data_IF_028837652767
#
_entry.id   IF_028837652767
#
_cell.length_a   1.000
_cell.length_b   1.000
_cell.length_c   1.000
_cell.angle_alpha   90.00
_cell.angle_beta   90.00
_cell.angle_gamma   90.00
#
_symmetry.space_group_name_H-M   'P 1'
#
loop_
_entity.id
_entity.type
_entity.pdbx_description
1 polymer ?
#
# COMPACT_ATOMS: atom_id res chain seq x y z
N UNK A 1 2.63 -26.54 -11.20
CA UNK A 1 1.96 -25.77 -10.07
C UNK A 1 2.76 -24.79 -9.32
N UNK A 2 2.91 -23.52 -9.48
CA UNK A 2 3.46 -22.64 -8.69
C UNK A 2 2.91 -22.59 -7.44
N UNK A 3 3.26 -22.57 -6.16
CA UNK A 3 2.90 -22.44 -5.12
C UNK A 3 3.41 -20.75 -4.61
N UNK A 4 2.22 -20.11 -4.88
CA UNK A 4 2.68 -18.50 -3.91
C UNK A 4 2.76 -18.86 -2.67
N UNK A 5 4.09 -18.51 -2.22
CA UNK A 5 4.73 -19.02 -1.28
C UNK A 5 4.70 -17.75 -0.26
N UNK A 6 4.47 -16.56 -0.84
CA UNK A 6 3.58 -15.32 0.09
C UNK A 6 2.54 -15.29 -0.08
N UNK A 7 1.37 -15.56 1.16
CA UNK A 7 0.47 -14.76 1.31
C UNK A 7 1.44 -13.05 1.14
N UNK A 8 1.14 -12.11 0.29
CA UNK A 8 2.14 -11.47 0.54
C UNK A 8 1.11 -10.27 1.50
N UNK A 9 1.88 -10.20 2.63
CA UNK A 9 1.17 -9.08 3.71
C UNK A 9 2.02 -8.03 3.07
N UNK A 10 1.07 -7.28 2.76
CA UNK A 10 1.20 -5.74 2.34
C UNK A 10 1.15 -4.99 3.40
N UNK A 11 1.88 -4.66 3.86
CA UNK A 11 2.21 -4.21 5.15
C UNK A 11 1.64 -2.04 5.00
N UNK A 12 1.11 -1.16 5.21
CA UNK A 12 1.01 0.39 5.06
C UNK A 12 2.15 0.70 6.38
N UNK A 13 2.35 1.92 5.68
CA UNK A 13 3.52 2.79 6.37
C UNK A 13 2.86 3.61 6.60
N UNK A 14 3.18 4.80 8.06
CA UNK A 14 2.32 5.87 8.55
C UNK A 14 2.67 6.91 7.20
N UNK A 15 3.96 6.72 6.41
CA UNK A 15 4.58 8.00 5.24
C UNK A 15 4.10 7.36 4.31
N UNK A 16 3.26 7.05 4.11
CA UNK A 16 1.90 6.83 2.69
C UNK A 16 2.53 5.85 1.76
N UNK A 17 3.69 5.41 2.30
CA UNK A 17 4.48 3.65 1.54
C UNK A 17 3.88 2.33 2.39
N UNK A 18 3.80 1.35 1.33
CA UNK A 18 4.01 0.11 1.48
C UNK A 18 4.72 -0.54 1.16
N UNK A 19 4.59 -1.77 2.03
CA UNK A 19 6.55 -2.46 2.04
C UNK A 19 5.13 -4.23 2.04
N UNK A 20 5.94 -4.68 0.81
CA UNK A 20 5.42 -6.46 0.55
C UNK A 20 6.96 -7.40 1.03
N UNK A 21 7.09 -8.22 1.21
CA UNK A 21 7.63 -9.29 1.39
C UNK A 21 7.95 -10.34 -0.11
N UNK A 22 8.82 -10.25 -0.33
CA UNK A 22 9.18 -11.30 -1.58
C UNK A 22 10.14 -12.23 -1.30
N UNK A 23 10.04 -13.15 -0.74
CA UNK A 23 11.11 -13.98 -0.44
C UNK A 23 12.34 -13.84 0.35
N UNK A 24 13.49 -12.96 0.10
CA UNK A 24 14.25 -11.93 0.92
C UNK A 24 14.53 -11.04 1.01
N UNK A 25 13.39 -10.46 0.11
CA UNK A 25 13.54 -8.89 -0.79
C UNK A 25 12.14 -8.55 0.00
N UNK A 26 12.16 -7.09 0.35
CA UNK A 26 11.53 -6.10 0.90
C UNK A 26 10.83 -4.57 -0.37
N UNK A 27 10.47 -4.99 -0.46
CA UNK A 27 9.96 -4.23 -2.11
C UNK A 27 8.94 -2.74 -1.83
N UNK A 28 9.54 -1.87 -1.35
CA UNK A 28 8.98 -0.54 -0.89
C UNK A 28 8.22 0.07 -2.34
N UNK A 29 7.09 0.46 -1.99
CA UNK A 29 6.30 1.35 -3.14
C UNK A 29 5.28 2.89 -2.43
N UNK A 30 5.52 3.81 -3.00
CA UNK A 30 4.18 5.10 -2.84
C UNK A 30 3.54 4.48 -3.92
N UNK A 31 2.06 4.25 -3.14
CA UNK A 31 0.88 4.34 -3.94
C UNK A 31 0.16 5.61 -4.12
N UNK A 32 -0.15 5.91 -5.27
CA UNK A 32 -1.07 7.37 -5.35
C UNK A 32 -1.41 7.78 -4.25
N UNK A 33 -1.92 8.66 -3.42
CA UNK A 33 -3.23 8.85 -2.66
C UNK A 33 -4.30 9.21 -3.35
N UNK A 34 -5.81 8.68 -2.61
CA UNK A 34 -6.77 8.97 -2.91
C UNK A 34 -7.52 9.98 -2.36
N UNK A 35 -7.66 10.87 -3.15
CA UNK A 35 -8.56 12.41 -2.08
C UNK A 35 -9.75 12.53 -2.41
N UNK A 36 -10.65 12.37 -1.50
CA UNK A 36 -11.91 13.07 -1.41
C UNK A 36 -12.32 14.44 -0.19
N UNK A 37 -13.36 15.40 -0.91
CA UNK A 37 -13.52 16.20 0.06
C UNK A 37 -14.13 15.47 1.32
N UNK A 38 -14.49 15.41 1.95
CA UNK A 38 -15.32 16.05 3.41
C UNK A 38 -15.38 17.27 4.13
N UNK A 39 -16.46 17.45 4.14
CA UNK A 39 -17.10 18.90 5.21
C UNK A 39 -16.63 19.46 4.50
N UNK A 40 -16.34 19.74 3.53
CA UNK A 40 -15.07 20.87 2.65
C UNK A 40 -13.73 21.10 3.41
N UNK A 41 -13.08 19.56 3.39
CA UNK A 41 -11.73 19.56 3.55
C UNK A 41 -11.19 18.70 2.29
N UNK A 42 -10.37 18.66 2.04
CA UNK A 42 -9.23 17.50 1.03
C UNK A 42 -8.87 16.58 2.59
N UNK A 43 -9.03 15.53 2.29
CA UNK A 43 -9.00 14.19 2.69
C UNK A 43 -8.22 12.90 2.23
N UNK A 44 -7.06 12.27 2.40
CA UNK A 44 -6.95 11.31 1.88
C UNK A 44 -7.97 10.18 2.50
N UNK A 45 -8.23 8.99 1.80
CA UNK A 45 -8.98 7.85 1.94
C UNK A 45 -9.17 6.92 1.75
N UNK A 46 -8.30 6.47 0.37
CA UNK A 46 -7.24 5.79 -0.09
C UNK A 46 -6.12 5.74 -0.72
N UNK A 47 -5.79 4.66 -1.00
CA UNK A 47 -4.59 4.60 -2.08
C UNK A 47 -4.88 3.77 -3.65
N UNK A 48 -4.58 4.05 -4.32
CA UNK A 48 -4.36 3.40 -5.31
C UNK A 48 -3.80 1.73 -5.37
N UNK A 49 -4.36 1.02 -5.66
CA UNK A 49 -3.78 -0.15 -5.77
C UNK A 49 -4.50 -1.65 -6.66
#
# INVERSE_FOLDING_TARGET
MSRSVGLAHIIRQDDGTSTGVWGIYTLQSAFQPIFAFKEGKLSVVAFEG
#
